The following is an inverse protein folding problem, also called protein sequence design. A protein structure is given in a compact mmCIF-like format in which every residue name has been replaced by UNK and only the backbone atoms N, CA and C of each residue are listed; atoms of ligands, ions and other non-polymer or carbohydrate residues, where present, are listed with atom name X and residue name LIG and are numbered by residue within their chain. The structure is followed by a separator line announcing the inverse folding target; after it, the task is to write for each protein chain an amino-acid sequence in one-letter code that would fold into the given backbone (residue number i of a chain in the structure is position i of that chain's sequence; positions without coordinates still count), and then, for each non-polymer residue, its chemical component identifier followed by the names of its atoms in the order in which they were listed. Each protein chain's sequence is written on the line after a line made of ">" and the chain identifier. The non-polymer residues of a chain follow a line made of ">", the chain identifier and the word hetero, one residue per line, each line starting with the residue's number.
data_IF_689404415885
#
_entry.id   IF_689404415885
#
_cell.length_a   1.000
_cell.length_b   1.000
_cell.length_c   1.000
_cell.angle_alpha   90.00
_cell.angle_beta   90.00
_cell.angle_gamma   90.00
#
_symmetry.space_group_name_H-M   'P 1'
#
loop_
_entity.id
_entity.type
_entity.pdbx_description
1 polymer ?
#
# COMPACT_ATOMS: atom_id res chain seq x y z
N UNK A 1 -23.13 27.20 -5.11
CA UNK A 1 -22.49 26.61 -6.00
C UNK A 1 -22.96 25.60 -6.18
N UNK A 2 -23.04 24.94 -7.58
CA UNK A 2 -23.81 23.78 -7.79
C UNK A 2 -22.56 22.64 -8.37
N UNK A 3 -23.02 21.65 -7.06
CA UNK A 3 -21.94 20.75 -6.82
C UNK A 3 -22.58 19.64 -8.59
N UNK A 4 -21.32 19.59 -9.06
CA UNK A 4 -21.19 18.47 -10.11
C UNK A 4 -21.49 16.96 -9.58
N UNK A 5 -22.84 16.32 -10.19
CA UNK A 5 -22.86 15.17 -9.72
C UNK A 5 -21.48 13.75 -9.56
N UNK A 6 -21.59 12.94 -9.22
CA UNK A 6 -20.48 11.94 -9.14
C UNK A 6 -20.82 10.98 -10.32
N UNK A 7 -20.27 10.50 -11.10
CA UNK A 7 -20.57 9.56 -11.81
C UNK A 7 -20.21 8.24 -11.03
N UNK A 8 -21.61 7.44 -11.58
CA UNK A 8 -21.57 6.28 -10.64
C UNK A 8 -20.41 4.98 -11.02
N UNK A 9 -19.52 5.47 -12.64
CA UNK A 9 -18.73 4.15 -12.90
C UNK A 9 -17.41 4.91 -12.86
N UNK A 10 -16.96 6.03 -12.15
CA UNK A 10 -15.64 6.57 -11.52
C UNK A 10 -14.83 5.47 -11.32
N UNK A 11 -14.88 3.93 -10.65
CA UNK A 11 -14.56 2.93 -10.18
C UNK A 11 -14.86 1.88 -10.38
N UNK A 12 -15.98 1.44 -11.53
CA UNK A 12 -15.86 -0.07 -11.82
C UNK A 12 -14.71 -0.80 -11.86
N UNK A 13 -14.96 -1.42 -11.49
CA UNK A 13 -13.82 -2.41 -11.17
C UNK A 13 -13.78 -3.41 -12.54
N UNK A 14 -14.11 -3.46 -13.91
CA UNK A 14 -14.00 -3.86 -15.03
C UNK A 14 -13.73 -2.89 -15.96
N UNK A 15 -13.83 -1.39 -15.74
CA UNK A 15 -13.16 -0.74 -16.48
C UNK A 15 -11.78 0.10 -16.14
N UNK A 16 -11.10 -0.29 -16.08
CA UNK A 16 -9.91 0.50 -15.98
C UNK A 16 -9.18 2.34 -16.14
N UNK A 17 -10.02 2.83 -15.08
CA UNK A 17 -10.73 4.27 -15.02
C UNK A 17 -9.39 4.80 -14.81
N UNK A 18 -8.69 6.00 -15.58
CA UNK A 18 -7.21 6.54 -15.22
C UNK A 18 -7.26 7.10 -13.73
N UNK A 19 -8.47 7.09 -12.95
CA UNK A 19 -8.81 7.83 -11.28
C UNK A 19 -9.07 7.03 -10.85
N UNK A 20 -8.72 5.75 -11.29
CA UNK A 20 -8.94 4.62 -9.98
C UNK A 20 -7.56 4.61 -9.38
N UNK A 21 -7.22 4.64 -7.87
CA UNK A 21 -6.67 4.82 -6.86
C UNK A 21 -5.68 3.15 -7.18
N UNK A 22 -4.45 2.92 -7.13
CA UNK A 22 -3.62 2.14 -6.57
C UNK A 22 -4.40 1.30 -5.14
N UNK A 23 -4.98 0.22 -5.61
CA UNK A 23 -5.73 -0.81 -4.32
C UNK A 23 -4.72 -1.70 -3.88
N UNK A 24 -3.80 -1.25 -2.89
CA UNK A 24 -3.42 -1.93 -2.24
C UNK A 24 -4.02 -3.51 -1.22
N UNK A 25 -5.39 -2.97 -1.32
CA UNK A 25 -6.29 -4.34 -0.44
C UNK A 25 -6.28 -4.69 1.00
N UNK A 26 -5.24 -4.40 1.72
CA UNK A 26 -5.03 -4.82 2.94
C UNK A 26 -3.78 -3.78 3.57
N UNK A 27 -3.59 -3.62 4.55
CA UNK A 27 -2.64 -2.56 5.66
C UNK A 27 -1.41 -3.09 5.23
N UNK A 28 -1.24 -3.85 5.17
CA UNK A 28 0.42 -4.59 5.33
C UNK A 28 0.75 -4.58 3.96
N UNK A 29 0.43 -4.24 2.86
CA UNK A 29 0.91 -4.53 1.33
C UNK A 29 2.02 -2.75 1.14
N UNK A 30 1.79 -2.11 1.70
CA UNK A 30 2.70 -0.55 1.21
C UNK A 30 4.20 -1.10 2.23
N UNK A 31 3.84 -1.42 3.72
CA UNK A 31 4.81 -2.33 4.76
C UNK A 31 5.74 -3.15 3.77
N UNK A 32 5.21 -4.03 2.96
CA UNK A 32 6.21 -4.72 2.47
C UNK A 32 6.79 -4.27 1.52
N UNK A 33 5.94 -3.36 0.51
CA UNK A 33 7.03 -2.98 -0.66
C UNK A 33 7.98 -2.16 0.09
N UNK A 34 7.91 -1.46 1.07
CA UNK A 34 8.74 -0.53 1.70
C UNK A 34 10.22 -1.64 2.45
N UNK A 35 9.86 -2.61 2.83
CA UNK A 35 10.81 -4.14 3.48
C UNK A 35 11.69 -4.01 2.12
N UNK A 36 11.29 -4.30 0.82
CA UNK A 36 11.90 -4.95 -0.19
C UNK A 36 12.56 -3.59 -1.46
N UNK A 37 12.52 -2.55 -0.77
CA UNK A 37 12.96 -1.26 -1.39
C UNK A 37 14.45 -1.46 -1.49
N UNK A 38 15.28 -1.21 -0.71
CA UNK A 38 16.51 -2.14 -0.31
C UNK A 38 16.78 -3.80 -0.70
N UNK A 39 16.15 -4.64 -1.69
CA UNK A 39 16.91 -5.75 -2.43
C UNK A 39 15.62 -7.08 -1.66
N UNK A 40 15.91 -7.70 -2.45
CA UNK A 40 15.27 -9.13 -1.89
C UNK A 40 15.22 -9.82 -0.60
N UNK A 41 14.42 -10.10 -0.10
CA UNK A 41 13.99 -10.39 1.74
C UNK A 41 13.02 -11.87 2.04
N UNK A 42 13.70 -12.56 2.92
CA UNK A 42 12.44 -13.78 2.96
C UNK A 42 11.83 -13.51 4.00
N UNK A 43 10.63 -13.95 4.34
CA UNK A 43 9.23 -14.18 5.08
C UNK A 43 9.59 -13.90 6.31
N UNK A 44 10.56 -14.44 7.04
CA UNK A 44 11.22 -14.24 8.30
C UNK A 44 11.67 -13.34 8.58
N UNK A 45 12.58 -12.16 7.67
CA UNK A 45 13.26 -10.94 7.96
C UNK A 45 11.77 -10.26 7.44
N UNK A 46 10.94 -10.28 6.35
CA UNK A 46 10.06 -8.98 6.53
C UNK A 46 8.88 -8.71 7.45
N UNK A 47 8.69 -9.93 8.50
CA UNK A 47 8.27 -10.02 9.90
C UNK A 47 8.75 -9.29 10.79
N UNK A 48 9.86 -9.43 10.87
CA UNK A 48 10.97 -8.04 11.75
C UNK A 48 10.02 -6.87 12.08
N UNK A 49 10.21 -5.76 11.05
CA UNK A 49 9.64 -4.45 11.23
C UNK A 49 8.34 -4.56 11.02
N UNK A 50 7.28 -5.47 10.74
CA UNK A 50 6.20 -5.71 10.74
C UNK A 50 5.68 -5.96 11.97
N UNK A 51 5.55 -5.81 13.48
CA UNK A 51 5.10 -5.84 14.82
C UNK A 51 3.77 -5.95 14.76
N UNK A 52 2.92 -7.21 15.13
CA UNK A 52 1.37 -7.49 15.05
C UNK A 52 0.93 -8.42 13.84
N UNK A 53 1.84 -8.24 12.67
CA UNK A 53 1.31 -9.13 11.53
C UNK A 53 1.33 -10.58 11.64
N UNK A 54 0.12 -10.97 11.80
CA UNK A 54 0.48 -12.21 11.81
C UNK A 54 0.80 -13.34 10.01
N UNK A 55 0.84 -14.32 10.40
CA UNK A 55 1.61 -15.12 9.10
C UNK A 55 0.39 -15.18 8.32
N UNK A 56 -0.41 -15.73 8.59
CA UNK A 56 -1.47 -15.54 7.50
C UNK A 56 -2.00 -14.27 6.82
N UNK A 57 -1.79 -13.19 7.63
CA UNK A 57 -2.14 -11.41 7.05
C UNK A 57 -0.49 -10.94 6.02
N UNK A 58 0.55 -11.69 6.33
CA UNK A 58 1.33 -11.56 5.73
C UNK A 58 1.71 -11.88 4.05
N UNK A 59 1.20 -13.47 4.27
CA UNK A 59 0.84 -14.25 3.09
C UNK A 59 -0.59 -13.69 2.20
N UNK A 60 -1.13 -13.34 2.83
CA UNK A 60 -2.44 -12.88 1.81
C UNK A 60 -1.52 -11.43 1.08
N UNK A 61 -0.91 -10.45 2.26
CA UNK A 61 -0.73 -9.28 1.43
C UNK A 61 0.46 -9.86 0.15
N UNK A 62 1.28 -10.72 0.13
CA UNK A 62 2.30 -11.29 -0.29
C UNK A 62 2.07 -11.66 -1.76
N UNK A 63 0.50 -12.61 -1.67
CA UNK A 63 0.04 -12.58 -3.12
C UNK A 63 -1.28 -11.67 -3.48
N UNK A 64 -1.29 -10.61 -2.71
CA UNK A 64 -1.95 -9.38 -3.78
C UNK A 64 -1.10 -8.90 -4.62
N UNK A 65 -0.28 -8.45 -3.83
CA UNK A 65 1.41 -8.06 -4.24
C UNK A 65 1.78 -8.62 -5.50
N UNK A 66 1.97 -10.38 -5.16
CA UNK A 66 2.06 -11.18 -6.93
C UNK A 66 1.45 -10.97 -7.56
N UNK A 67 -0.28 -11.33 -7.42
CA UNK A 67 -1.23 -11.27 -8.54
C UNK A 67 -1.08 -9.44 -9.35
N UNK A 68 -1.02 -8.70 -8.52
CA UNK A 68 -0.54 -7.38 -8.86
C UNK A 68 0.68 -7.06 -9.55
N UNK A 69 1.41 -8.08 -9.69
CA UNK A 69 3.00 -8.11 -10.24
C UNK A 69 3.52 -6.84 -9.72
N UNK A 70 3.57 -6.72 -8.43
CA UNK A 70 4.36 -5.42 -7.83
C UNK A 70 5.16 -6.54 -7.36
N UNK A 71 5.06 -7.67 -6.64
CA UNK A 71 6.45 -8.76 -6.13
C UNK A 71 6.40 -9.65 -6.77
N UNK A 72 7.35 -10.25 -7.09
CA UNK A 72 7.82 -11.99 -7.37
C UNK A 72 8.69 -12.59 -6.35
N UNK A 73 8.98 -13.85 -6.35
CA UNK A 73 9.54 -14.95 -5.37
C UNK A 73 10.60 -15.41 -5.91
N UNK A 74 11.64 -15.76 -6.13
CA UNK A 74 12.59 -16.86 -6.59
C UNK A 74 13.84 -16.97 -5.59
N UNK A 75 14.41 -17.12 -4.37
CA UNK A 75 13.78 -18.34 -3.50
C UNK A 75 13.19 -16.97 -2.74
N UNK A 76 13.62 -16.08 -2.50
CA UNK A 76 13.39 -14.90 -2.12
C UNK A 76 12.59 -13.65 -2.37
N UNK A 77 12.04 -13.18 -1.86
CA UNK A 77 10.72 -11.95 -2.04
C UNK A 77 11.48 -10.63 -2.59
N UNK A 78 10.92 -10.16 -4.08
CA UNK A 78 11.73 -8.66 -4.36
C UNK A 78 10.35 -8.16 -5.18
N UNK A 79 10.65 -6.68 -5.19
CA UNK A 79 9.98 -5.59 -6.24
C UNK A 79 10.33 -6.58 -7.82
N UNK A 80 9.66 -6.20 -8.55
CA UNK A 80 9.78 -6.31 -9.61
C UNK A 80 9.91 -4.97 -9.76
N UNK A 81 9.98 -4.53 -11.58
CA UNK A 81 10.45 -2.76 -12.17
C UNK A 81 9.19 -2.49 -12.03
N UNK A 82 8.03 -2.60 -12.28
CA UNK A 82 6.77 -2.10 -11.35
C UNK A 82 6.65 -1.83 -10.34
N UNK A 83 6.77 -3.11 -9.38
CA UNK A 83 6.97 -2.69 -8.14
C UNK A 83 7.73 -1.81 -7.20
N UNK A 84 9.19 -1.06 -8.15
CA UNK A 84 9.93 -0.28 -8.03
C UNK A 84 9.19 0.75 -8.10
N UNK A 85 8.69 0.76 -9.29
CA UNK A 85 7.72 2.32 -10.08
C UNK A 85 6.93 2.81 -8.70
N UNK A 86 6.42 2.23 -7.95
CA UNK A 86 5.54 2.67 -6.81
C UNK A 86 5.87 3.19 -6.10
N UNK A 87 7.43 3.24 -5.37
CA UNK A 87 8.19 3.96 -4.58
C UNK A 87 8.19 5.36 -4.64
N UNK A 88 7.98 6.06 -5.41
CA UNK A 88 7.69 7.19 -5.62
C UNK A 88 6.44 7.98 -5.28
N UNK A 89 5.48 7.08 -5.98
CA UNK A 89 3.60 7.43 -5.16
C UNK A 89 4.18 7.45 -3.77
N UNK A 90 4.45 6.29 -3.44
CA UNK A 90 4.76 5.88 -1.26
C UNK A 90 5.66 7.27 -1.08
N UNK A 91 6.59 7.26 -1.75
CA UNK A 91 7.17 8.40 -1.05
C UNK A 91 6.63 9.80 -0.65
N UNK A 92 5.58 10.29 -1.73
CA UNK A 92 4.87 11.30 -1.58
C UNK A 92 3.49 11.34 -0.43
N UNK A 93 3.09 10.11 -0.35
CA UNK A 93 2.28 9.71 0.54
C UNK A 93 2.83 9.85 2.08
N UNK A 94 4.12 9.29 2.39
CA UNK A 94 4.94 9.19 3.40
C UNK A 94 5.28 10.56 3.78
N UNK A 95 5.87 11.14 2.71
CA UNK A 95 5.71 12.60 3.15
C UNK A 95 5.06 13.29 3.60
N UNK A 96 4.01 13.56 3.00
CA UNK A 96 2.72 14.27 3.10
C UNK A 96 2.21 13.59 4.67
N UNK A 97 2.16 12.28 4.79
CA UNK A 97 1.33 11.98 6.14
C UNK A 97 2.78 12.53 7.37
N UNK A 98 4.21 12.48 7.17
CA UNK A 98 5.13 12.93 8.04
C UNK A 98 4.85 14.49 8.49
N UNK A 99 4.62 15.58 7.31
CA UNK A 99 4.20 17.26 7.28
C UNK A 99 2.87 16.95 8.04
N UNK A 100 2.03 16.04 8.26
CA UNK A 100 0.85 16.33 8.64
C UNK A 100 0.06 15.27 10.01
N UNK A 101 1.80 14.62 10.17
CA UNK A 101 1.48 13.65 11.63
C UNK A 101 0.24 14.53 12.94
N UNK A 102 0.86 15.26 13.16
CA UNK A 102 0.45 15.95 14.65
C UNK A 102 -1.12 16.46 13.90
N UNK A 103 -1.30 17.39 13.07
CA UNK A 103 -2.94 17.13 12.47
C UNK A 103 -3.54 15.93 12.45
N UNK A 104 -3.10 15.25 11.71
CA UNK A 104 -3.82 13.42 11.80
C UNK A 104 -4.20 12.95 12.89
N UNK A 105 -3.52 13.42 14.44
CA UNK A 105 -3.40 12.75 15.22
C UNK A 105 -4.82 13.50 16.39
N UNK A 106 -4.50 14.93 16.09
CA UNK A 106 -5.47 15.91 16.76
C UNK A 106 -6.98 15.45 16.41
N UNK A 107 -6.79 15.34 14.97
CA UNK A 107 -8.07 14.86 14.37
C UNK A 107 -8.82 13.61 14.64
N UNK A 108 -8.01 12.53 14.91
CA UNK A 108 -8.50 11.43 15.43
C UNK A 108 -8.63 11.22 16.81
N UNK A 109 -7.99 12.21 18.10
CA UNK A 109 -8.85 12.30 19.46
C UNK A 109 -9.77 12.93 19.57
N UNK A 110 -9.76 14.11 18.06
CA UNK A 110 -11.31 14.97 18.47
C UNK A 110 -12.22 13.40 17.96
N UNK A 111 -12.48 12.99 16.95
CA UNK A 111 -13.52 12.22 16.50
C UNK A 111 -13.78 10.96 17.23
N UNK A 112 -12.35 10.15 18.18
CA UNK A 112 -12.58 9.17 19.16
C UNK A 112 -13.19 9.55 20.62
N UNK A 113 -13.37 10.94 20.46
CA UNK A 113 -14.44 11.58 21.83
C UNK A 113 -16.39 11.59 21.49
#
# INVERSE_FOLDING_TARGET
>A
MTTTPLDPEMFDPVCPSSLSPIRFGDKWSGMVIRCLENGPRRFSELRVPMRGVTAKALTKSLRLLERNGLVERDPLYQLTPLGKSILGPLNAACEWAGEHWDELLDAREANDR
#
